data_IF_488094810724
#
_entry.id   IF_488094810724
#
_cell.length_a   1.000
_cell.length_b   1.000
_cell.length_c   1.000
_cell.angle_alpha   90.00
_cell.angle_beta   90.00
_cell.angle_gamma   90.00
#
_symmetry.space_group_name_H-M   'P 1'
#
loop_
_entity.id
_entity.type
_entity.pdbx_description
1 polymer ?
#
# COMPACT_ATOMS: atom_id res chain seq x y z
N UNK A 1 10.32 83.16 -1.34
CA UNK A 1 9.48 83.76 -0.46
C UNK A 1 8.10 83.15 0.42
N UNK A 2 8.38 82.99 1.68
CA UNK A 2 6.65 82.62 2.39
C UNK A 2 6.69 80.99 2.07
N UNK A 3 6.48 79.81 2.93
CA UNK A 3 6.33 79.62 4.42
C UNK A 3 4.90 79.66 5.01
N UNK A 4 4.01 78.83 4.93
CA UNK A 4 3.91 77.94 5.79
C UNK A 4 2.13 77.80 6.46
N UNK A 5 1.45 77.20 6.52
CA UNK A 5 1.62 75.57 7.46
C UNK A 5 0.74 75.06 7.64
N UNK A 6 0.98 73.70 8.33
CA UNK A 6 0.38 72.62 9.48
C UNK A 6 -1.09 72.45 8.40
N UNK A 7 -0.96 71.01 9.08
CA UNK A 7 -2.17 70.16 9.80
C UNK A 7 -2.32 68.74 9.21
N UNK A 8 -1.47 67.82 10.36
CA UNK A 8 -1.67 66.42 10.99
C UNK A 8 -2.13 66.36 11.82
N UNK A 9 -3.10 65.40 12.55
CA UNK A 9 -2.72 63.95 12.65
C UNK A 9 -4.37 62.89 12.50
N UNK A 10 -4.12 62.07 13.05
CA UNK A 10 -3.04 60.77 13.21
C UNK A 10 -3.41 59.64 12.38
N UNK A 11 -2.72 58.22 12.20
CA UNK A 11 -2.31 57.59 13.23
C UNK A 11 -3.21 56.31 13.56
N UNK A 12 -2.34 55.04 13.04
CA UNK A 12 -3.27 53.85 13.15
C UNK A 12 -4.09 53.11 13.01
N UNK A 13 -3.89 52.44 12.42
CA UNK A 13 -4.22 50.57 12.24
C UNK A 13 -4.04 49.68 11.55
N UNK A 14 -3.13 48.99 11.56
CA UNK A 14 -2.78 47.75 10.80
C UNK A 14 -3.50 46.61 10.93
N UNK A 15 -4.20 46.69 10.52
CA UNK A 15 -5.56 45.35 10.42
C UNK A 15 -4.75 43.92 9.98
N UNK A 16 -4.31 43.54 10.84
CA UNK A 16 -3.81 41.92 10.62
C UNK A 16 -4.88 41.25 11.04
N UNK A 17 -5.10 39.81 10.12
CA UNK A 17 -5.65 39.04 9.85
C UNK A 17 -6.95 38.75 10.65
N UNK A 18 -7.74 38.20 9.88
CA UNK A 18 -8.66 37.32 10.28
C UNK A 18 -8.93 36.32 9.02
N UNK A 19 -8.29 35.04 9.08
CA UNK A 19 -8.43 33.67 8.58
C UNK A 19 -9.54 33.76 8.85
N UNK A 20 -10.78 33.97 8.80
CA UNK A 20 -11.87 32.67 9.33
C UNK A 20 -11.59 31.66 8.95
N UNK A 21 -11.19 30.97 9.95
CA UNK A 21 -11.12 29.64 10.05
C UNK A 21 -12.60 28.76 9.72
N UNK A 22 -13.27 28.97 8.74
CA UNK A 22 -14.12 28.23 8.42
C UNK A 22 -14.45 27.10 8.55
N UNK A 23 -15.72 26.63 9.30
CA UNK A 23 -15.67 25.35 9.90
C UNK A 23 -15.71 24.29 8.34
N UNK A 24 -14.70 23.10 8.86
CA UNK A 24 -14.65 22.30 7.42
C UNK A 24 -15.86 21.88 6.78
N UNK A 25 -16.35 22.00 5.24
CA UNK A 25 -17.75 21.61 5.16
C UNK A 25 -18.10 19.75 5.18
N UNK A 26 -18.82 20.47 5.46
CA UNK A 26 -19.76 18.58 5.54
C UNK A 26 -18.82 17.29 4.23
N UNK A 27 -19.46 18.12 3.54
CA UNK A 27 -19.33 17.48 2.18
C UNK A 27 -17.59 17.21 1.73
N UNK A 28 -16.73 18.30 2.53
CA UNK A 28 -15.46 18.03 2.95
C UNK A 28 -14.87 17.12 3.22
N UNK A 29 -15.42 16.84 4.37
CA UNK A 29 -15.05 15.90 5.65
C UNK A 29 -15.38 13.95 4.71
N UNK A 30 -16.53 14.06 4.16
CA UNK A 30 -17.30 12.71 3.62
C UNK A 30 -15.97 12.54 2.55
N UNK A 31 -15.56 13.19 1.68
CA UNK A 31 -14.82 13.68 0.77
C UNK A 31 -13.23 13.32 0.89
N UNK A 32 -13.03 13.66 1.93
CA UNK A 32 -11.30 13.08 2.71
C UNK A 32 -11.10 12.05 3.37
N UNK A 33 -12.41 11.70 3.90
CA UNK A 33 -12.64 9.70 4.32
C UNK A 33 -12.91 9.19 2.80
N UNK A 34 -13.55 9.04 1.50
CA UNK A 34 -13.65 8.25 0.98
C UNK A 34 -11.41 8.47 -0.06
N UNK A 35 -11.32 9.97 0.00
CA UNK A 35 -9.88 10.04 -1.06
C UNK A 35 -9.20 9.11 0.15
N UNK A 36 -9.15 8.95 1.69
CA UNK A 36 -8.22 8.59 2.61
C UNK A 36 -8.54 6.68 2.43
N UNK A 37 -9.50 6.52 2.33
CA UNK A 37 -10.16 5.18 2.03
C UNK A 37 -9.71 4.99 0.36
N UNK A 38 -9.63 5.20 -0.62
CA UNK A 38 -9.06 5.43 -1.82
C UNK A 38 -7.56 4.90 -1.50
N UNK A 39 -6.90 5.87 -1.13
CA UNK A 39 -5.45 5.98 -1.04
C UNK A 39 -4.67 4.99 0.05
N UNK A 40 -5.46 4.45 0.89
CA UNK A 40 -5.45 3.07 1.33
C UNK A 40 -4.85 1.64 0.60
N UNK A 41 -6.51 1.90 0.02
CA UNK A 41 -6.73 0.59 -0.83
C UNK A 41 -5.27 0.77 -2.15
N UNK A 42 -5.11 1.61 -2.71
CA UNK A 42 -3.94 1.53 -3.42
C UNK A 42 -2.41 1.62 -2.93
N UNK A 43 -2.30 2.04 -1.82
CA UNK A 43 -0.85 1.18 -0.99
C UNK A 43 -1.22 0.19 -0.51
N UNK A 44 -2.42 -0.66 -0.48
CA UNK A 44 -2.82 -1.97 0.04
C UNK A 44 -2.26 -2.82 -1.54
N UNK A 45 -2.78 -2.67 -2.63
CA UNK A 45 -2.65 -3.07 -3.81
C UNK A 45 -1.11 -2.84 -3.93
N UNK A 46 -0.56 -1.69 -4.09
CA UNK A 46 0.72 -1.85 -4.78
C UNK A 46 1.61 -2.01 -3.49
N UNK A 47 1.48 -2.55 -2.25
CA UNK A 47 2.16 -3.56 -0.96
C UNK A 47 2.12 -4.89 -1.53
N UNK A 48 0.77 -5.29 -2.02
CA UNK A 48 0.48 -6.84 -2.57
C UNK A 48 2.02 -7.06 -3.75
N UNK A 49 1.67 -6.43 -4.62
CA UNK A 49 2.28 -6.42 -5.82
C UNK A 49 3.70 -6.06 -5.47
N UNK A 50 4.28 -5.52 -4.51
CA UNK A 50 5.92 -5.71 -4.24
C UNK A 50 6.48 -6.78 -3.55
N UNK A 51 5.60 -7.33 -2.86
CA UNK A 51 5.25 -8.72 -2.48
C UNK A 51 5.87 -10.03 -3.51
N UNK A 52 4.50 -9.58 -3.90
CA UNK A 52 4.18 -10.55 -5.21
C UNK A 52 6.23 -10.41 -6.26
N UNK A 53 6.24 -9.40 -6.19
CA UNK A 53 7.77 -8.91 -7.59
C UNK A 53 8.84 -9.57 -6.22
N UNK A 54 9.05 -9.13 -5.01
CA UNK A 54 10.27 -10.00 -4.60
C UNK A 54 9.95 -11.80 -4.48
N UNK A 55 8.78 -12.08 -4.29
CA UNK A 55 8.66 -13.43 -4.73
C UNK A 55 9.13 -13.71 -6.28
N UNK A 56 8.69 -13.03 -6.91
CA UNK A 56 9.10 -13.46 -8.49
C UNK A 56 10.57 -13.51 -8.39
N UNK A 57 11.56 -12.20 -7.87
CA UNK A 57 12.88 -12.49 -7.61
C UNK A 57 13.75 -13.40 -7.08
N UNK A 58 12.96 -13.51 -5.86
CA UNK A 58 13.41 -15.13 -5.34
C UNK A 58 13.69 -16.19 -6.08
N UNK A 59 12.71 -16.34 -6.62
CA UNK A 59 12.62 -17.59 -7.75
C UNK A 59 13.84 -17.14 -9.33
N UNK A 60 13.58 -16.31 -9.58
CA UNK A 60 14.76 -15.85 -10.68
C UNK A 60 16.27 -15.42 -9.81
N UNK A 61 16.25 -15.60 -8.73
CA UNK A 61 18.08 -15.58 -8.19
C UNK A 61 18.54 -17.14 -7.94
N UNK A 62 17.39 -18.15 -7.78
CA UNK A 62 17.66 -19.41 -7.89
C UNK A 62 17.82 -19.86 -9.53
N UNK A 63 17.36 -19.17 -10.48
CA UNK A 63 17.96 -19.11 -12.02
C UNK A 63 19.12 -18.66 -12.43
N UNK A 64 19.34 -17.63 -11.73
CA UNK A 64 20.58 -16.66 -11.87
C UNK A 64 21.72 -17.97 -11.48
N UNK A 65 21.65 -18.51 -10.16
CA UNK A 65 22.06 -19.29 -9.25
C UNK A 65 22.62 -20.49 -10.25
N UNK A 66 21.91 -21.13 -10.56
CA UNK A 66 22.02 -22.14 -11.95
C UNK A 66 22.63 -21.71 -12.85
N UNK A 67 22.67 -20.94 -13.43
CA UNK A 67 23.22 -19.96 -14.66
C UNK A 67 24.60 -19.37 -14.24
N UNK A 68 25.07 -18.96 -12.98
CA UNK A 68 25.97 -19.20 -12.68
C UNK A 68 27.18 -20.39 -12.40
N UNK A 69 26.35 -20.94 -11.71
CA UNK A 69 27.29 -22.36 -11.79
C UNK A 69 27.35 -23.34 -12.92
N UNK A 70 26.65 -22.94 -14.07
CA UNK A 70 26.81 -23.54 -15.17
C UNK A 70 27.52 -22.93 -15.73
N UNK A 71 27.91 -21.39 -16.33
CA UNK A 71 29.05 -20.89 -16.41
C UNK A 71 30.36 -20.83 -15.97
N UNK A 72 30.21 -21.46 -15.01
CA UNK A 72 31.56 -22.00 -14.13
C UNK A 72 32.02 -22.77 -14.23
N UNK A 73 31.38 -24.05 -14.26
CA UNK A 73 31.88 -25.31 -15.17
C UNK A 73 32.00 -25.22 -16.56
N UNK A 74 30.97 -24.36 -17.43
CA UNK A 74 32.22 -24.23 -18.68
C UNK A 74 33.04 -23.73 -18.83
N UNK A 75 33.15 -22.33 -17.94
CA UNK A 75 34.89 -22.10 -17.73
C UNK A 75 35.68 -23.50 -17.48
N UNK A 76 35.32 -24.00 -16.32
CA UNK A 76 36.69 -24.94 -15.94
C UNK A 76 36.56 -25.99 -17.08
N UNK A 77 35.90 -26.47 -18.11
CA UNK A 77 36.11 -27.12 -19.35
C UNK A 77 36.87 -26.94 -20.40
N UNK A 78 36.50 -25.13 -20.81
CA UNK A 78 37.38 -24.51 -21.53
C UNK A 78 39.11 -24.68 -20.86
N UNK A 79 38.76 -24.27 -19.62
CA UNK A 79 40.37 -24.36 -19.20
C UNK A 79 41.38 -25.51 -19.34
N UNK A 80 40.64 -27.10 -19.62
CA UNK A 80 40.83 -28.40 -19.13
C UNK A 80 41.26 -28.41 -21.02
N UNK A 81 40.22 -27.81 -21.97
CA UNK A 81 40.55 -27.86 -23.26
C UNK A 81 41.96 -27.18 -24.17
N UNK A 82 41.96 -26.41 -23.14
CA UNK A 82 43.28 -25.28 -23.46
C UNK A 82 44.60 -26.22 -23.13
N UNK A 83 44.09 -27.00 -22.07
CA UNK A 83 45.65 -27.81 -21.47
C UNK A 83 46.58 -28.01 -22.47
N UNK A 84 46.05 -29.19 -23.39
CA UNK A 84 46.76 -29.85 -24.96
C UNK A 84 47.07 -28.62 -25.66
N UNK A 85 46.80 -27.82 -26.20
CA UNK A 85 47.39 -27.06 -26.80
C UNK A 85 48.00 -26.36 -26.39
N UNK A 86 48.05 -26.06 -25.07
CA UNK A 86 49.39 -25.26 -24.93
C UNK A 86 50.38 -26.08 -24.40
N UNK A 87 50.51 -27.07 -23.85
CA UNK A 87 51.25 -28.49 -23.98
C UNK A 87 51.88 -28.71 -25.47
N UNK A 88 50.88 -29.02 -26.87
CA UNK A 88 51.09 -29.07 -27.77
C UNK A 88 51.96 -27.83 -28.53
N UNK A 89 51.66 -26.50 -28.15
CA UNK A 89 52.10 -25.60 -28.27
C UNK A 89 53.76 -25.11 -27.95
N UNK A 90 54.16 -25.84 -26.51
CA UNK A 90 55.25 -25.71 -25.64
C UNK A 90 56.30 -26.88 -26.42
N UNK A 91 55.50 -28.12 -27.02
CA UNK A 91 56.45 -29.27 -27.57
C UNK A 91 57.11 -28.85 -29.11
N UNK A 92 55.93 -27.96 -29.25
CA UNK A 92 56.22 -27.07 -30.94
C UNK A 92 57.97 -25.96 -31.00
N UNK A 93 57.66 -25.64 -29.25
CA UNK A 93 58.50 -24.62 -29.25
C UNK A 93 59.92 -25.39 -29.25
N UNK A 94 59.81 -26.47 -28.60
CA UNK A 94 61.04 -27.47 -27.57
C UNK A 94 61.76 -28.06 -29.04
N UNK A 95 61.14 -28.58 -29.91
CA UNK A 95 61.25 -29.80 -31.14
C UNK A 95 61.44 -28.53 -32.23
N UNK A 96 62.32 -28.12 -33.50
CA UNK A 96 62.53 -27.81 -34.28
C UNK A 96 61.99 -28.65 -35.65
N UNK A 97 61.04 -28.75 -35.76
CA UNK A 97 60.34 -29.77 -36.59
C UNK A 97 60.77 -29.26 -38.09
N UNK A 98 60.83 -28.18 -38.36
CA UNK A 98 62.30 -27.60 -39.35
C UNK A 98 63.23 -28.65 -39.49
N UNK A 99 63.85 -29.14 -38.63
CA UNK A 99 65.32 -29.47 -38.87
C UNK A 99 65.35 -31.16 -38.86
N UNK A 100 64.50 -31.57 -38.58
CA UNK A 100 64.13 -33.33 -37.97
C UNK A 100 62.75 -34.05 -39.22
N UNK A 101 61.75 -32.93 -40.11
CA UNK A 101 60.74 -33.06 -40.88
C UNK A 101 60.86 -32.75 -42.12
N UNK A 102 61.43 -31.22 -42.14
CA UNK A 102 61.15 -30.50 -43.60
C UNK A 102 62.20 -30.42 -44.17
N UNK A 103 63.64 -30.39 -43.37
CA UNK A 103 64.52 -30.52 -44.48
C UNK A 103 65.18 -32.39 -45.14
N UNK A 104 64.90 -33.05 -44.42
CA UNK A 104 64.98 -34.43 -45.01
C UNK A 104 64.31 -34.90 -46.05
N UNK A 105 63.02 -34.41 -45.51
CA UNK A 105 62.05 -34.99 -47.13
C UNK A 105 61.99 -33.91 -48.02
N UNK A 106 62.32 -32.87 -47.41
CA UNK A 106 62.70 -31.73 -49.30
C UNK A 106 64.49 -32.23 -50.03
N UNK A 107 65.42 -32.87 -49.06
CA UNK A 107 65.98 -33.35 -49.79
C UNK A 107 66.20 -34.97 -50.04
N UNK A 108 64.66 -35.55 -50.42
CA UNK A 108 64.54 -36.45 -50.76
C UNK A 108 65.11 -37.80 -49.52
N UNK A 109 66.25 -37.39 -48.40
CA UNK A 109 66.40 -38.33 -47.69
C UNK A 109 65.02 -38.81 -46.13
N UNK A 110 64.16 -38.75 -46.68
CA UNK A 110 63.55 -39.11 -45.31
C UNK A 110 63.02 -40.73 -44.97
N UNK A 111 63.28 -40.56 -44.07
CA UNK A 111 63.49 -41.83 -42.93
C UNK A 111 61.86 -42.51 -42.31
N UNK A 112 62.10 -43.48 -41.48
CA UNK A 112 60.64 -43.35 -40.77
C UNK A 112 60.54 -42.47 -39.58
N UNK A 113 61.81 -41.90 -39.05
CA UNK A 113 61.57 -40.44 -38.44
C UNK A 113 60.97 -39.54 -38.80
N UNK A 114 61.47 -38.75 -39.84
CA UNK A 114 60.35 -38.15 -40.79
C UNK A 114 59.26 -38.18 -41.26
N UNK A 115 58.64 -39.54 -41.68
CA UNK A 115 57.30 -39.59 -41.75
C UNK A 115 56.68 -39.90 -40.18
N UNK A 116 57.50 -40.19 -39.34
CA UNK A 116 56.54 -40.08 -38.15
C UNK A 116 56.13 -38.35 -37.76
N UNK A 117 57.32 -37.90 -38.12
CA UNK A 117 57.22 -36.02 -37.48
C UNK A 117 56.37 -35.48 -38.31
N UNK A 118 55.85 -36.25 -39.86
CA UNK A 118 54.94 -35.64 -40.72
C UNK A 118 53.59 -35.79 -40.40
N UNK A 119 53.18 -37.07 -39.45
CA UNK A 119 51.92 -38.10 -39.03
C UNK A 119 51.78 -37.02 -38.09
N UNK A 120 52.89 -36.91 -37.01
CA UNK A 120 52.89 -36.00 -35.83
C UNK A 120 52.23 -34.42 -35.64
N UNK A 121 52.75 -34.08 -37.22
CA UNK A 121 52.22 -32.67 -37.30
C UNK A 121 51.23 -32.26 -38.05
N UNK A 122 50.61 -33.36 -38.78
CA UNK A 122 48.90 -33.33 -39.36
C UNK A 122 48.19 -33.72 -37.84
N UNK A 123 48.43 -34.99 -37.29
CA UNK A 123 47.67 -34.70 -36.09
C UNK A 123 47.64 -33.92 -34.93
N UNK A 124 49.05 -33.06 -34.59
CA UNK A 124 48.55 -31.55 -34.19
C UNK A 124 47.75 -30.70 -34.68
N UNK A 125 47.50 -30.59 -35.75
CA UNK A 125 47.09 -30.03 -37.00
C UNK A 125 45.48 -29.99 -36.28
N UNK A 126 45.44 -31.03 -36.94
CA UNK A 126 43.74 -32.11 -36.35
C UNK A 126 43.20 -31.60 -35.33
N UNK A 127 44.29 -31.96 -34.14
CA UNK A 127 43.52 -31.79 -32.96
C UNK A 127 43.31 -30.27 -32.16
N UNK A 128 44.41 -29.23 -32.93
CA UNK A 128 44.19 -27.88 -32.77
C UNK A 128 42.95 -27.29 -33.45
N UNK A 129 42.87 -27.74 -34.68
CA UNK A 129 41.29 -27.27 -35.16
C UNK A 129 40.29 -27.92 -34.26
N UNK A 130 40.06 -29.19 -34.03
CA UNK A 130 38.65 -29.35 -33.47
C UNK A 130 38.60 -28.38 -32.12
N UNK A 131 39.96 -28.42 -31.12
CA UNK A 131 39.83 -28.02 -30.37
C UNK A 131 39.40 -26.44 -30.08
N UNK A 132 39.82 -25.69 -31.29
CA UNK A 132 39.43 -24.39 -31.23
C UNK A 132 37.90 -24.09 -31.69
N UNK A 133 37.41 -25.05 -32.39
CA UNK A 133 35.67 -25.18 -33.07
C UNK A 133 35.71 -24.80 -31.40
N UNK A 134 35.61 -26.74 -31.04
CA UNK A 134 34.47 -26.43 -29.83
C UNK A 134 34.98 -25.39 -28.39
N UNK A 135 36.18 -25.24 -28.25
CA UNK A 135 36.41 -24.16 -27.46
C UNK A 135 35.49 -22.49 -28.02
N UNK A 136 35.53 -22.57 -28.81
CA UNK A 136 34.95 -21.45 -29.98
C UNK A 136 33.14 -21.51 -29.32
N UNK A 137 32.77 -22.68 -29.26
CA UNK A 137 31.15 -23.02 -29.15
C UNK A 137 30.83 -22.39 -27.56
N UNK A 138 32.16 -22.84 -27.01
CA UNK A 138 31.33 -23.20 -25.23
C UNK A 138 31.95 -21.76 -25.01
N UNK A 139 32.92 -20.50 -25.58
CA UNK A 139 32.96 -19.42 -25.12
C UNK A 139 31.98 -18.52 -25.48
N UNK A 140 31.59 -18.73 -26.75
CA UNK A 140 29.85 -18.28 -27.37
C UNK A 140 28.86 -18.71 -25.90
N UNK A 141 28.77 -19.26 -25.46
CA UNK A 141 27.73 -20.42 -24.64
C UNK A 141 28.10 -19.34 -23.54
N UNK A 142 29.44 -19.80 -22.96
CA UNK A 142 29.39 -18.73 -21.52
C UNK A 142 29.33 -17.28 -21.82
N UNK A 143 29.57 -16.41 -22.86
CA UNK A 143 28.98 -15.03 -23.40
C UNK A 143 27.87 -14.89 -22.96
N UNK A 144 26.73 -16.05 -23.69
CA UNK A 144 25.50 -15.41 -23.77
C UNK A 144 25.13 -16.20 -22.13
N UNK A 145 25.50 -16.46 -21.32
CA UNK A 145 24.88 -17.18 -20.08
C UNK A 145 25.32 -15.72 -19.20
N UNK A 146 26.38 -15.52 -19.31
CA UNK A 146 26.80 -14.33 -18.52
C UNK A 146 26.05 -12.73 -18.71
N UNK A 147 26.09 -12.84 -20.20
CA UNK A 147 24.60 -11.68 -20.54
C UNK A 147 23.23 -11.86 -20.04
N UNK A 148 22.66 -13.15 -20.28
CA UNK A 148 21.29 -13.31 -19.60
C UNK A 148 21.72 -13.43 -17.96
N UNK A 149 22.76 -13.16 -17.09
CA UNK A 149 22.61 -13.51 -15.98
C UNK A 149 22.97 -11.94 -15.75
N UNK A 150 23.53 -11.30 -16.12
CA UNK A 150 23.56 -9.67 -16.14
C UNK A 150 22.47 -9.13 -16.47
N UNK A 151 21.70 -9.30 -17.13
CA UNK A 151 20.30 -8.73 -17.77
C UNK A 151 19.19 -9.14 -16.64
N UNK A 152 19.46 -10.39 -15.95
CA UNK A 152 18.05 -10.52 -15.27
C UNK A 152 18.35 -10.81 -14.04
N UNK A 153 19.76 -9.93 -13.20
CA UNK A 153 20.20 -9.45 -12.48
C UNK A 153 19.42 -7.93 -12.46
N UNK A 154 19.78 -7.17 -13.17
CA UNK A 154 19.85 -5.50 -13.16
C UNK A 154 18.33 -5.13 -14.05
N UNK A 155 17.57 -6.42 -14.58
CA UNK A 155 16.14 -5.90 -14.64
C UNK A 155 15.42 -6.34 -13.05
N UNK A 156 15.87 -7.40 -12.19
CA UNK A 156 15.54 -7.32 -11.15
C UNK A 156 15.57 -5.91 -9.89
N UNK A 157 16.41 -5.98 -10.23
CA UNK A 157 16.95 -4.83 -9.13
C UNK A 157 16.13 -2.94 -9.34
N UNK A 158 16.02 -3.30 -10.68
CA UNK A 158 15.60 -1.73 -11.56
C UNK A 158 14.00 -2.02 -11.39
N UNK A 159 13.09 -3.62 -11.65
CA UNK A 159 11.71 -3.38 -10.96
C UNK A 159 11.39 -3.35 -9.41
N UNK A 160 12.36 -3.57 -8.64
CA UNK A 160 11.84 -3.42 -7.42
C UNK A 160 12.52 -2.33 -6.72
N UNK A 161 13.30 -1.94 -7.39
CA UNK A 161 13.60 -0.32 -6.77
C UNK A 161 12.25 0.53 -7.44
N UNK A 162 12.03 0.59 -8.68
CA UNK A 162 10.46 1.44 -9.02
C UNK A 162 9.75 1.22 -8.47
N UNK A 163 9.14 -0.31 -8.39
CA UNK A 163 7.82 -0.57 -7.01
C UNK A 163 7.71 -0.07 -6.15
N UNK A 164 9.24 -0.11 -4.99
CA UNK A 164 9.49 0.23 -3.60
C UNK A 164 9.12 1.84 -3.30
N UNK A 165 9.63 2.55 -5.02
CA UNK A 165 9.43 4.02 -4.92
C UNK A 165 7.99 4.26 -4.91
N UNK A 166 7.80 3.73 -5.71
CA UNK A 166 5.97 3.70 -6.19
C UNK A 166 5.06 3.86 -4.56
N UNK A 167 5.40 2.52 -3.72
CA UNK A 167 4.87 2.22 -2.74
C UNK A 167 5.62 3.31 -1.92
N UNK A 168 6.24 3.85 -1.46
CA UNK A 168 6.89 5.05 -0.80
C UNK A 168 5.88 6.01 -1.25
N UNK A 169 6.15 7.00 -2.51
CA UNK A 169 5.43 8.19 -2.82
C UNK A 169 3.79 7.81 -2.35
N UNK A 170 3.06 6.24 -3.02
CA UNK A 170 1.82 6.15 -2.23
C UNK A 170 1.39 6.56 -0.36
N UNK A 171 2.50 6.01 -0.01
CA UNK A 171 2.59 5.82 1.61
C UNK A 171 2.84 7.18 1.84
N UNK A 172 3.67 8.22 1.62
CA UNK A 172 3.50 9.41 1.57
C UNK A 172 2.27 10.30 1.38
N UNK A 173 1.47 10.27 0.15
CA UNK A 173 0.10 10.32 0.10
C UNK A 173 -0.79 9.92 0.96
N UNK A 174 -1.15 8.91 1.31
CA UNK A 174 -1.66 8.44 2.42
C UNK A 174 -1.91 8.98 3.88
N UNK A 175 -0.21 9.17 4.18
CA UNK A 175 0.06 9.70 5.45
C UNK A 175 -0.75 11.64 5.17
N UNK A 176 0.01 12.10 4.42
CA UNK A 176 -1.00 13.40 4.33
C UNK A 176 -2.00 13.53 3.96
N UNK A 177 -3.01 12.54 3.54
CA UNK A 177 -4.69 12.60 3.28
C UNK A 177 -5.01 12.22 4.64
N UNK A 178 -4.62 11.40 5.43
CA UNK A 178 -4.74 11.12 7.05
C UNK A 178 -4.40 11.96 7.81
N UNK A 179 -3.77 13.01 8.05
CA UNK A 179 -3.59 14.05 8.30
C UNK A 179 -3.67 14.98 8.25
N UNK A 180 -4.54 15.39 7.23
CA UNK A 180 -5.16 16.27 6.69
C UNK A 180 -6.74 15.90 7.70
N UNK A 181 -7.59 14.72 6.88
CA UNK A 181 -8.50 14.16 7.98
C UNK A 181 -8.51 14.20 9.39
N UNK A 182 -7.38 13.82 10.11
CA UNK A 182 -7.55 13.72 11.66
C UNK A 182 -7.48 15.28 11.96
N UNK A 183 -6.75 16.16 11.37
CA UNK A 183 -6.58 17.41 11.60
C UNK A 183 -8.14 18.25 11.89
N UNK A 184 -8.88 18.11 10.63
CA UNK A 184 -10.37 18.44 10.71
C UNK A 184 -11.34 17.68 11.55
N UNK A 185 -10.96 16.32 11.96
CA UNK A 185 -11.57 15.98 13.14
C UNK A 185 -11.33 16.64 14.47
N UNK A 186 -10.34 16.72 14.36
CA UNK A 186 -10.20 17.16 15.61
C UNK A 186 -10.86 18.55 15.83
N UNK A 187 -10.63 19.78 14.51
CA UNK A 187 -10.92 21.29 14.49
C UNK A 187 -12.57 20.91 14.94
N UNK A 188 -12.94 19.99 14.49
CA UNK A 188 -14.98 19.63 15.04
C UNK A 188 -14.73 19.14 16.49
N UNK A 189 -13.86 18.96 17.07
CA UNK A 189 -13.77 18.57 18.56
C UNK A 189 -13.96 17.44 19.07
N UNK A 190 -13.71 16.27 17.51
CA UNK A 190 -13.59 14.71 17.95
C UNK A 190 -12.08 14.56 18.41
N UNK A 191 -12.51 14.24 20.02
CA UNK A 191 -11.10 14.04 21.05
C UNK A 191 -9.96 12.59 20.14
N UNK A 192 -8.94 13.00 19.48
CA UNK A 192 -8.29 12.25 18.61
C UNK A 192 -6.64 12.79 19.76
N UNK A 193 -6.65 11.05 20.62
CA UNK A 193 -5.34 11.51 21.29
C UNK A 193 -4.09 11.80 20.26
N UNK A 194 -3.47 13.03 20.38
CA UNK A 194 -2.49 13.29 19.71
C UNK A 194 -1.01 12.64 20.03
N UNK A 195 -0.96 11.69 20.88
CA UNK A 195 0.35 11.03 21.01
C UNK A 195 0.44 9.92 19.79
N UNK A 196 1.20 10.33 19.25
CA UNK A 196 1.67 8.60 18.43
C UNK A 196 1.85 7.63 18.45
N UNK A 197 0.55 7.14 19.48
CA UNK A 197 0.80 5.04 19.59
C UNK A 197 -0.51 4.92 18.62
N UNK A 198 -0.92 4.13 17.88
CA UNK A 198 -2.13 3.78 17.01
C UNK A 198 -3.00 2.90 18.09
N UNK A 199 -2.74 2.82 19.54
CA UNK A 199 -3.62 2.05 20.24
C UNK A 199 -5.04 2.61 20.91
N UNK A 200 -5.17 4.01 20.99
CA UNK A 200 -6.19 4.93 21.58
C UNK A 200 -6.89 5.67 20.86
N UNK A 201 -6.04 6.06 19.36
CA UNK A 201 -6.84 6.99 18.22
C UNK A 201 -7.72 6.39 17.49
N UNK A 202 -8.58 7.09 17.06
CA UNK A 202 -9.49 6.91 16.02
C UNK A 202 -9.09 6.75 14.77
N UNK A 203 -8.99 5.75 14.50
CA UNK A 203 -8.03 5.54 13.67
C UNK A 203 -9.41 5.24 11.94
N UNK A 204 -9.07 6.60 11.37
CA UNK A 204 -10.54 6.59 10.17
C UNK A 204 -10.62 5.61 9.52
N UNK A 205 -9.62 4.72 8.58
CA UNK A 205 -9.36 3.91 8.11
C UNK A 205 -9.55 2.42 8.42
N UNK A 206 -9.70 2.08 10.35
CA UNK A 206 -10.18 0.75 11.23
C UNK A 206 -12.17 0.65 10.37
N UNK A 207 -12.52 1.34 9.82
CA UNK A 207 -13.76 1.19 8.82
C UNK A 207 -14.03 -0.17 8.81
N UNK A 208 -13.17 -0.58 7.81
CA UNK A 208 -12.92 -1.88 6.40
C UNK A 208 -13.10 -2.89 7.80
N UNK A 209 -12.42 -3.17 9.04
CA UNK A 209 -12.47 -4.74 9.96
C UNK A 209 -13.32 -4.46 10.71
N UNK A 210 -14.17 -3.09 10.98
CA UNK A 210 -15.00 -3.33 12.12
C UNK A 210 -16.21 -4.08 12.04
N UNK A 211 -16.52 -4.72 10.63
CA UNK A 211 -17.36 -6.00 10.27
C UNK A 211 -16.60 -6.99 10.98
N UNK A 212 -15.41 -7.18 11.08
CA UNK A 212 -14.95 -8.33 11.44
C UNK A 212 -15.14 -9.56 12.62
N UNK A 213 -15.70 -8.11 13.84
CA UNK A 213 -15.95 -8.28 14.62
C UNK A 213 -17.58 -8.72 15.38
N UNK A 214 -17.67 -9.50 15.95
CA UNK A 214 -19.06 -10.06 16.40
C UNK A 214 -20.45 -9.02 17.19
N UNK A 215 -21.15 -8.76 16.57
CA UNK A 215 -22.15 -7.78 17.05
C UNK A 215 -22.29 -7.82 18.96
N UNK A 216 -21.66 -6.26 19.04
CA UNK A 216 -21.19 -6.13 20.53
C UNK A 216 -20.00 -6.25 21.09
N UNK A 217 -19.07 -6.87 20.65
CA UNK A 217 -17.36 -7.08 20.82
C UNK A 217 -16.72 -6.45 19.92
N UNK A 218 -16.79 -4.52 19.30
CA UNK A 218 -16.00 -4.17 18.46
C UNK A 218 -15.21 -3.63 20.22
N UNK A 219 -13.58 -3.78 19.68
CA UNK A 219 -13.04 -3.57 20.91
C UNK A 219 -12.64 -1.64 20.87
N UNK A 220 -12.68 -1.01 22.14
CA UNK A 220 -12.88 -0.10 22.51
C UNK A 220 -11.79 0.90 21.32
N UNK A 221 -10.77 0.64 21.03
CA UNK A 221 -9.66 0.74 20.60
C UNK A 221 -9.89 0.64 19.34
N UNK A 222 -11.25 0.38 18.68
CA UNK A 222 -11.40 0.63 17.28
C UNK A 222 -12.71 1.70 17.16
N UNK A 223 -13.25 1.94 18.31
CA UNK A 223 -13.91 2.78 18.13
C UNK A 223 -14.03 4.38 18.19
N UNK A 224 -14.42 5.40 17.45
CA UNK A 224 -14.28 6.43 17.57
C UNK A 224 -15.06 7.29 18.86
N UNK A 225 -15.13 8.45 19.23
CA UNK A 225 -15.78 8.90 20.09
C UNK A 225 -17.05 10.27 19.36
N UNK A 226 -18.09 10.02 20.00
CA UNK A 226 -18.96 11.35 19.16
C UNK A 226 -17.90 12.73 19.85
N UNK A 227 -19.08 13.81 19.43
CA UNK A 227 -19.11 15.19 20.24
C UNK A 227 -19.64 15.15 20.90
N UNK A 228 -20.83 14.24 20.97
CA UNK A 228 -21.54 14.17 22.45
C UNK A 228 -20.88 13.66 23.50
N UNK A 229 -20.52 13.96 24.62
CA UNK A 229 -20.34 13.29 25.69
C UNK A 229 -20.34 11.65 25.72
N UNK A 230 -19.72 10.80 26.07
CA UNK A 230 -20.12 9.75 26.23
C UNK A 230 -20.41 8.66 25.78
N UNK A 231 -20.77 8.78 23.99
CA UNK A 231 -21.06 8.15 22.83
C UNK A 231 -19.69 7.90 21.97
N UNK A 232 -19.36 6.54 21.05
CA UNK A 232 -18.57 6.36 20.39
C UNK A 232 -19.56 5.21 19.32
N UNK A 233 -18.62 5.27 17.79
CA UNK A 233 -18.93 4.41 17.10
C UNK A 233 -17.94 3.66 16.59
N UNK A 234 -17.92 3.18 14.88
CA UNK A 234 -16.82 2.64 14.50
C UNK A 234 -16.50 4.07 13.27
N UNK A 235 -15.19 4.30 12.88
CA UNK A 235 -14.41 5.01 12.33
C UNK A 235 -15.38 6.45 11.08
N UNK A 236 -16.14 5.56 10.33
CA UNK A 236 -16.67 5.71 9.06
C UNK A 236 -18.18 6.10 9.61
N UNK A 237 -18.80 5.81 10.79
CA UNK A 237 -20.06 6.21 10.83
C UNK A 237 -19.99 7.18 11.66
N UNK A 238 -18.79 7.61 12.42
CA UNK A 238 -18.26 8.97 13.13
C UNK A 238 -18.25 10.10 12.28
N UNK A 239 -17.00 9.97 11.18
CA UNK A 239 -17.15 10.84 9.99
C UNK A 239 -18.76 11.10 9.67
N UNK A 240 -18.95 9.95 9.33
CA UNK A 240 -20.41 10.84 8.92
C UNK A 240 -21.36 11.37 9.57
N UNK A 241 -21.24 10.95 10.82
CA UNK A 241 -22.30 11.70 11.76
C UNK A 241 -21.76 12.94 12.64
N UNK A 242 -20.28 13.36 12.22
CA UNK A 242 -20.23 14.88 12.23
C UNK A 242 -20.77 15.47 11.08
N UNK A 243 -20.30 14.96 9.93
CA UNK A 243 -20.85 15.57 8.84
C UNK A 243 -22.44 16.22 9.02
N UNK A 244 -23.48 14.98 9.17
CA UNK A 244 -24.30 15.13 9.59
C UNK A 244 -24.59 16.29 10.83
N UNK A 245 -24.19 16.42 11.91
CA UNK A 245 -24.06 16.95 13.18
C UNK A 245 -23.85 18.43 12.75
N UNK A 246 -22.88 18.48 11.88
CA UNK A 246 -22.59 20.26 11.59
C UNK A 246 -23.56 20.59 10.96
N UNK A 247 -24.15 20.04 9.41
CA UNK A 247 -25.16 20.07 8.72
C UNK A 247 -26.53 20.70 9.82
N UNK A 248 -26.80 19.66 10.40
CA UNK A 248 -28.30 19.92 11.47
C UNK A 248 -27.18 21.12 12.54
N UNK A 249 -26.92 21.22 13.24
CA UNK A 249 -26.26 22.39 13.94
C UNK A 249 -26.15 23.78 13.01
N UNK A 250 -26.01 23.83 11.53
CA UNK A 250 -26.00 25.00 10.88
C UNK A 250 -27.59 25.32 10.53
N UNK A 251 -28.49 24.66 10.41
CA UNK A 251 -29.75 24.52 10.60
C UNK A 251 -30.73 24.88 11.87
N UNK A 252 -30.40 24.38 12.40
CA UNK A 252 -31.50 24.44 13.64
C UNK A 252 -30.19 25.10 14.98
N UNK A 253 -29.17 25.40 14.48
CA UNK A 253 -28.16 26.49 15.34
C UNK A 253 -28.04 25.44 16.70
N UNK A 254 -28.11 24.44 16.86
CA UNK A 254 -27.31 23.66 18.56
C UNK A 254 -27.07 22.31 17.52
N UNK A 255 -26.30 21.41 18.46
CA UNK A 255 -25.82 20.28 17.87
C UNK A 255 -27.46 19.08 18.48
N UNK A 256 -27.37 18.20 17.26
CA UNK A 256 -27.76 16.65 17.81
C UNK A 256 -27.67 16.24 18.78
N UNK A 257 -28.49 16.00 19.76
CA UNK A 257 -28.68 15.35 20.94
C UNK A 257 -28.52 13.68 20.89
N UNK A 258 -27.75 13.11 21.55
CA UNK A 258 -27.92 11.60 21.47
C UNK A 258 -28.06 10.69 22.56
N UNK A 259 -28.95 10.04 22.89
CA UNK A 259 -29.06 9.14 24.09
C UNK A 259 -28.63 7.63 23.72
N UNK A 260 -28.56 6.85 23.19
CA UNK A 260 -27.69 5.76 23.06
C UNK A 260 -27.12 5.60 21.36
N UNK A 261 -25.82 4.96 21.22
CA UNK A 261 -24.62 5.31 20.16
C UNK A 261 -23.91 3.35 19.97
N UNK A 262 -23.02 3.27 19.81
CA UNK A 262 -22.22 1.88 20.33
C UNK A 262 -22.75 1.17 21.77
N UNK A 263 -23.38 -0.09 21.74
CA UNK A 263 -23.96 -0.72 22.78
C UNK A 263 -22.61 -1.83 22.74
N UNK A 264 -21.97 -2.75 23.52
CA UNK A 264 -21.43 -3.68 23.84
C UNK A 264 -22.28 -5.08 24.10
N UNK A 265 -22.24 -6.20 24.12
CA UNK A 265 -22.71 -7.17 24.14
C UNK A 265 -23.44 -7.10 25.67
N UNK A 266 -22.53 -6.81 26.75
CA UNK A 266 -22.59 -6.90 27.85
C UNK A 266 -23.95 -5.79 28.25
N UNK A 267 -23.65 -4.67 28.12
CA UNK A 267 -24.61 -3.61 27.72
C UNK A 267 -26.01 -4.03 27.17
N UNK A 268 -25.88 -4.32 26.19
CA UNK A 268 -27.36 -4.89 25.37
C UNK A 268 -27.99 -6.17 26.23
N UNK A 269 -27.31 -6.81 27.24
CA UNK A 269 -27.87 -8.33 27.76
C UNK A 269 -28.27 -7.49 29.20
N UNK A 270 -27.84 -6.22 29.92
CA UNK A 270 -28.81 -5.89 30.59
C UNK A 270 -29.74 -4.98 29.92
N UNK A 271 -29.84 -4.44 28.87
CA UNK A 271 -31.09 -3.78 28.56
C UNK A 271 -32.00 -4.84 27.91
N UNK A 272 -31.86 -5.76 28.03
CA UNK A 272 -32.57 -6.73 27.30
C UNK A 272 -33.05 -7.78 28.54
N UNK A 273 -33.08 -7.89 29.62
CA UNK A 273 -33.32 -7.89 30.51
C UNK A 273 -34.11 -7.20 31.48
N UNK A 274 -33.71 -6.06 31.28
CA UNK A 274 -34.68 -4.80 32.33
C UNK A 274 -35.89 -4.34 31.22
N UNK A 275 -36.01 -4.20 30.08
CA UNK A 275 -36.68 -3.76 29.14
C UNK A 275 -37.02 -5.38 28.09
N UNK A 276 -37.74 -6.36 28.28
CA UNK A 276 -38.24 -7.68 27.75
C UNK A 276 -39.53 -7.27 26.65
N UNK A 277 -39.30 -7.57 26.11
CA UNK A 277 -39.99 -7.07 24.03
C UNK A 277 -39.67 -6.14 24.00
N UNK A 278 -38.70 -5.03 24.04
CA UNK A 278 -38.38 -3.40 23.78
C UNK A 278 -36.94 -3.42 23.04
N UNK A 279 -36.05 -4.35 23.46
CA UNK A 279 -35.29 -4.61 23.36
C UNK A 279 -34.06 -5.56 22.16
N UNK A 280 -33.61 -5.75 21.23
CA UNK A 280 -33.08 -6.86 20.47
C UNK A 280 -32.42 -7.75 21.67
N UNK A 281 -32.37 -8.94 20.83
CA UNK A 281 -31.64 -10.48 21.62
C UNK A 281 -30.20 -9.70 21.65
N UNK A 282 -29.58 -10.17 22.91
CA UNK A 282 -27.67 -9.78 22.56
C UNK A 282 -26.70 -10.39 21.58
N UNK A 283 -26.83 -9.50 20.82
CA UNK A 283 -25.70 -9.73 19.79
C UNK A 283 -26.65 -10.07 18.51
N UNK A 284 -28.06 -9.23 18.14
CA UNK A 284 -28.60 -8.92 16.60
C UNK A 284 -28.72 -7.47 17.08
N UNK A 285 -28.26 -6.12 17.96
CA UNK A 285 -28.63 -4.80 17.60
C UNK A 285 -27.74 -3.87 16.89
N UNK A 286 -28.27 -3.57 16.02
CA UNK A 286 -27.40 -2.40 15.16
C UNK A 286 -26.79 -1.54 15.63
N UNK A 287 -26.97 -1.14 17.12
CA UNK A 287 -26.13 -0.91 18.02
C UNK A 287 -24.81 -1.44 18.45
N UNK A 288 -24.88 -2.46 18.45
CA UNK A 288 -23.68 -3.90 18.30
C UNK A 288 -22.57 -3.84 17.23
N UNK A 289 -23.05 -3.26 16.46
CA UNK A 289 -22.37 -3.10 14.79
C UNK A 289 -21.92 -2.03 15.35
N UNK A 290 -22.14 -0.73 16.26
CA UNK A 290 -21.63 0.83 15.85
C UNK A 290 -22.13 1.37 14.80
N UNK A 291 -22.96 1.17 14.86
CA UNK A 291 -23.54 1.45 13.41
C UNK A 291 -24.89 2.40 13.60
N UNK A 292 -25.57 2.48 14.73
CA UNK A 292 -26.77 2.85 15.03
C UNK A 292 -26.36 4.26 15.60
N UNK A 293 -28.06 5.09 16.16
CA UNK A 293 -27.68 6.09 17.01
C UNK A 293 -29.01 5.88 17.76
N UNK A 294 -29.68 6.46 18.49
CA UNK A 294 -30.76 6.89 19.26
C UNK A 294 -30.61 8.25 19.62
N UNK A 295 -31.60 9.19 19.05
CA UNK A 295 -31.29 10.98 18.82
C UNK A 295 -32.49 10.95 19.46
N UNK A 296 -32.03 12.50 20.20
CA UNK A 296 -33.24 13.49 20.89
C UNK A 296 -33.35 14.45 20.53
N UNK A 297 -34.15 15.66 21.38
CA UNK A 297 -34.02 17.48 21.19
C UNK A 297 -34.97 17.56 20.01
N UNK A 298 -36.16 16.46 20.07
CA UNK A 298 -36.83 16.75 18.83
C UNK A 298 -36.98 15.70 17.97
N UNK A 299 -35.84 14.74 17.81
CA UNK A 299 -36.06 13.83 16.29
C UNK A 299 -36.71 12.55 16.86
N UNK A 300 -36.57 12.50 18.12
CA UNK A 300 -37.30 11.25 19.00
C UNK A 300 -39.10 11.84 18.98
N UNK A 301 -39.37 12.70 17.87
CA UNK A 301 -40.61 12.74 17.58
C UNK A 301 -41.22 12.80 16.38
N UNK A 302 -41.87 11.93 16.11
CA UNK A 302 -42.25 12.05 14.60
C UNK A 302 -43.28 12.65 14.12
N UNK A 303 -42.75 13.44 12.81
CA UNK A 303 -43.59 15.18 12.66
C UNK A 303 -42.86 16.26 12.88
N UNK A 304 -41.70 15.85 14.18
CA UNK A 304 -41.51 17.30 14.32
C UNK A 304 -40.58 18.08 13.09
N UNK A 305 -40.03 19.57 13.11
CA UNK A 305 -39.56 19.88 12.20
C UNK A 305 -38.06 19.16 12.02
N UNK A 306 -37.60 18.72 13.52
CA UNK A 306 -35.90 18.33 13.65
C UNK A 306 -35.86 16.40 12.71
N UNK A 307 -37.10 15.70 13.19
CA UNK A 307 -37.63 14.40 12.64
C UNK A 307 -37.52 14.92 10.70
N UNK A 308 -38.38 15.80 10.63
CA UNK A 308 -38.46 15.82 8.93
C UNK A 308 -37.19 16.26 8.31
N UNK A 309 -36.92 17.36 8.88
CA UNK A 309 -35.41 17.76 8.70
C UNK A 309 -34.43 16.36 8.17
N UNK A 310 -34.30 15.44 8.86
CA UNK A 310 -33.49 14.74 9.16
C UNK A 310 -34.06 13.05 7.86
N UNK A 311 -34.97 13.09 7.75
CA UNK A 311 -36.03 11.95 6.84
C UNK A 311 -35.61 12.86 5.51
N UNK A 312 -35.36 14.48 5.25
CA UNK A 312 -35.07 14.90 4.12
C UNK A 312 -33.41 14.54 4.10
N UNK A 313 -32.57 14.99 4.91
CA UNK A 313 -31.29 15.07 4.79
C UNK A 313 -30.71 14.20 5.30
N UNK A 314 -30.66 13.00 6.08
CA UNK A 314 -29.76 11.92 6.67
C UNK A 314 -28.78 11.32 5.36
N UNK A 315 -29.81 10.84 4.58
CA UNK A 315 -29.73 10.07 3.80
C UNK A 315 -28.34 10.60 2.93
N UNK A 316 -28.06 11.89 2.77
CA UNK A 316 -26.59 12.63 2.07
C UNK A 316 -25.45 11.94 3.02
N UNK A 317 -25.72 11.92 4.28
CA UNK A 317 -24.43 11.78 4.88
C UNK A 317 -24.54 10.43 5.27
N UNK A 318 -25.06 9.37 4.59
CA UNK A 318 -25.17 7.65 4.99
C UNK A 318 -26.33 7.40 5.92
N UNK A 319 -26.65 8.07 6.19
CA UNK A 319 -27.41 7.76 7.31
C UNK A 319 -29.08 7.92 7.28
N UNK A 320 -29.90 6.77 7.48
CA UNK A 320 -31.40 6.82 7.35
C UNK A 320 -32.42 6.35 8.80
N UNK A 321 -33.30 6.48 8.72
CA UNK A 321 -34.31 5.92 9.45
C UNK A 321 -34.97 4.98 8.76
N UNK A 322 -34.81 3.26 9.10
CA UNK A 322 -34.71 2.12 8.61
C UNK A 322 -36.64 2.27 8.20
N UNK A 323 -37.41 1.22 7.42
CA UNK A 323 -38.66 1.39 7.12
C UNK A 323 -39.21 0.79 8.27
N UNK A 324 -38.52 -0.81 8.97
CA UNK A 324 -38.76 -1.46 10.33
C UNK A 324 -39.33 -0.08 11.69
N UNK A 325 -38.65 0.74 11.50
CA UNK A 325 -38.98 1.63 12.99
C UNK A 325 -40.21 2.64 13.02
N UNK A 326 -40.86 2.55 11.68
CA UNK A 326 -42.26 3.32 11.16
C UNK A 326 -43.08 2.75 11.97
N UNK A 327 -42.67 1.07 12.42
CA UNK A 327 -43.89 0.29 12.66
C UNK A 327 -43.96 -0.14 14.01
N UNK A 328 -43.18 -1.50 13.70
CA UNK A 328 -42.94 -2.53 14.99
C UNK A 328 -41.49 -2.98 15.46
N UNK A 329 -40.74 -2.51 16.34
CA UNK A 329 -41.06 -1.38 17.40
C UNK A 329 -40.99 -0.21 16.85
N UNK A 330 -42.30 0.73 16.85
CA UNK A 330 -42.37 2.24 17.00
C UNK A 330 -40.76 3.02 17.33
N UNK A 331 -39.99 3.58 16.51
CA UNK A 331 -38.20 4.03 17.34
C UNK A 331 -38.32 5.12 16.16
N UNK A 332 -39.06 6.19 16.01
CA UNK A 332 -38.64 7.74 15.73
C UNK A 332 -37.44 8.66 16.03
N UNK A 333 -36.81 7.71 17.21
CA UNK A 333 -35.62 7.92 17.74
C UNK A 333 -34.41 7.34 17.02
N UNK A 334 -34.80 6.32 16.59
CA UNK A 334 -33.54 5.23 15.94
C UNK A 334 -33.06 5.72 14.04
N UNK A 335 -32.08 5.77 13.81
CA UNK A 335 -31.17 6.39 12.58
C UNK A 335 -30.13 5.10 12.98
N UNK A 336 -29.55 4.61 11.28
CA UNK A 336 -28.50 3.75 11.01
C UNK A 336 -27.89 3.97 9.78
N UNK A 337 -26.74 3.82 10.18
CA UNK A 337 -25.54 4.23 8.88
C UNK A 337 -25.67 2.91 8.09
N UNK A 338 -25.55 3.26 6.79
CA UNK A 338 -25.14 2.33 6.03
C UNK A 338 -24.01 2.36 5.04
N UNK A 339 -23.14 1.54 5.35
CA UNK A 339 -21.81 1.55 5.13
C UNK A 339 -22.11 1.54 3.27
N UNK A 340 -22.86 1.01 3.15
CA UNK A 340 -22.92 0.82 1.54
C UNK A 340 -23.95 1.94 0.76
N UNK A 341 -24.37 2.64 1.29
CA UNK A 341 -24.67 3.92 0.60
C UNK A 341 -23.66 4.93 1.08
N UNK A 342 -23.14 4.58 1.66
CA UNK A 342 -20.95 5.91 1.69
C UNK A 342 -20.04 5.44 1.25
N UNK A 343 -20.15 3.70 0.75
CA UNK A 343 -18.68 3.47 -0.06
C UNK A 343 -18.80 3.71 -1.46
N UNK A 344 -17.73 3.90 -2.13
CA UNK A 344 -17.31 4.27 -3.44
C UNK A 344 -18.05 2.90 -4.17
N UNK A 345 -18.67 2.04 -3.88
CA UNK A 345 -18.70 0.73 -4.41
C UNK A 345 -19.79 0.80 -5.42
#
# INVERSE_FOLDING_TARGET
MAVASLLAPPGHARAQAQTVREKPDPGSLTALRKEAEQSAKELEDATKALEKRRSDIAASEKQLKTKLATLQELERRVAVMRAPVAQTAELLYEQPVMADGIVPFLSGQADRSTLRAMSDVTQIVSVRQKAVEQTSALYTQAEQLAAEAQELRAGNLLAEAQLAAEVDTLRQRSDKIVKSLTAALVKLGIKIDKVGRAALSCNPLRAATAGDYPNGLIPKNMLCPLQQKGFSLRADATIAFVSLNEAYRRHFGKSMCVTDAYRSLAEQQSVYYRRPGFAAVPGRSNHGLGLAVDLCGGVERAGSPQFVWMEKNSKRYGWFHPSWAYSSPFEPWHWEYDPKNDTLL
#
